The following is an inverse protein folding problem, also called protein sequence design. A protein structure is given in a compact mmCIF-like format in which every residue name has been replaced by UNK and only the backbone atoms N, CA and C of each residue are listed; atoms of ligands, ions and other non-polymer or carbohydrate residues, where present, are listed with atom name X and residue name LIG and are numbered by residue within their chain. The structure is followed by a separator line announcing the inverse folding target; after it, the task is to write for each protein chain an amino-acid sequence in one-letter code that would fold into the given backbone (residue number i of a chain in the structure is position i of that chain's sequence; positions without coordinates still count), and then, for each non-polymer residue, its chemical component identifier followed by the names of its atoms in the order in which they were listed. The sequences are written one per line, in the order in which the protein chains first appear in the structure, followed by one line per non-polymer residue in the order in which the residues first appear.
data_IF_488311901875
#
_entry.id   IF_488311901875
#
_cell.length_a   1.000
_cell.length_b   1.000
_cell.length_c   1.000
_cell.angle_alpha   90.00
_cell.angle_beta   90.00
_cell.angle_gamma   90.00
#
_symmetry.space_group_name_H-M   'P 1'
#
loop_
_entity.id
_entity.type
_entity.pdbx_description
1 polymer ?
#
# COMPACT_ATOMS: atom_id res chain seq x y z
N UNK A 1 21.34 10.35 16.58
CA UNK A 1 19.87 9.78 17.13
C UNK A 1 19.38 9.65 15.82
N UNK A 2 19.56 8.72 15.31
CA UNK A 2 19.08 7.78 13.92
C UNK A 2 19.31 6.91 13.46
N UNK A 3 19.47 5.94 14.51
CA UNK A 3 19.64 4.43 14.30
C UNK A 3 18.28 3.57 14.78
N UNK A 4 17.24 4.15 14.99
CA UNK A 4 15.49 3.60 14.88
C UNK A 4 15.03 3.61 13.61
N UNK A 5 15.52 4.67 12.91
CA UNK A 5 15.23 5.47 11.39
C UNK A 5 15.96 4.40 10.41
N UNK A 6 17.13 4.12 10.52
CA UNK A 6 17.81 3.15 9.52
C UNK A 6 17.47 1.36 9.74
N UNK A 7 17.13 1.52 11.18
CA UNK A 7 16.76 -0.02 11.53
C UNK A 7 14.98 -0.56 10.93
N UNK A 8 14.41 0.24 10.70
CA UNK A 8 13.08 0.31 10.66
C UNK A 8 12.60 0.57 9.00
N UNK A 9 13.43 0.99 8.31
CA UNK A 9 13.73 1.28 6.63
C UNK A 9 14.48 -0.24 6.49
N UNK A 10 15.91 -0.69 7.19
CA UNK A 10 16.63 -2.06 6.91
C UNK A 10 15.52 -3.25 7.07
N UNK A 11 14.24 -3.23 8.07
CA UNK A 11 13.35 -4.28 8.39
C UNK A 11 12.56 -4.27 6.96
N UNK A 12 12.30 -3.21 6.66
CA UNK A 12 11.11 -2.88 5.69
C UNK A 12 11.16 -3.46 4.38
N UNK A 13 12.95 -3.32 3.91
CA UNK A 13 13.92 -3.71 2.70
C UNK A 13 13.73 -5.18 2.72
N UNK A 14 14.49 -5.54 3.61
CA UNK A 14 14.44 -7.03 4.51
C UNK A 14 13.63 -8.20 4.17
N UNK A 15 11.77 -7.20 4.34
CA UNK A 15 11.24 -7.97 4.52
C UNK A 15 10.65 -8.53 2.41
N UNK A 16 10.78 -7.22 1.96
CA UNK A 16 10.90 -7.25 -0.08
C UNK A 16 11.59 -8.54 -0.26
N UNK A 17 12.73 -9.06 0.56
CA UNK A 17 14.07 -9.84 0.28
C UNK A 17 13.30 -11.49 -0.14
N UNK A 18 12.23 -11.69 1.36
CA UNK A 18 12.28 -12.97 2.12
C UNK A 18 10.69 -12.90 1.87
N UNK A 19 9.98 -12.42 1.11
CA UNK A 19 8.62 -12.70 1.06
C UNK A 19 8.16 -11.89 -0.42
N UNK A 20 6.73 -13.32 -1.28
CA UNK A 20 6.73 -12.61 -2.67
C UNK A 20 5.69 -11.19 -2.22
N UNK A 21 5.33 -10.33 -3.34
CA UNK A 21 4.69 -9.85 -3.78
C UNK A 21 3.49 -10.08 -2.94
N UNK A 22 2.67 -9.12 -3.10
CA UNK A 22 1.00 -8.92 -3.15
C UNK A 22 0.35 -8.89 -4.40
N UNK A 23 -0.73 -9.26 -5.27
CA UNK A 23 -1.44 -9.32 -6.05
C UNK A 23 -2.85 -8.50 -6.01
N UNK A 24 -3.18 -7.83 -6.40
CA UNK A 24 -4.15 -6.50 -6.54
C UNK A 24 -4.98 -7.07 -8.02
N UNK A 25 -6.04 -7.59 -8.31
CA UNK A 25 -6.64 -7.64 -9.34
C UNK A 25 -7.48 -6.91 -9.78
N UNK A 26 -8.31 -6.58 -10.77
CA UNK A 26 -9.51 -5.75 -11.99
C UNK A 26 -10.31 -5.67 -11.01
N UNK A 27 -11.23 -6.84 -10.43
CA UNK A 27 -12.49 -6.67 -10.26
C UNK A 27 -12.48 -6.28 -9.15
N UNK A 28 -11.78 -5.38 -9.02
CA UNK A 28 -12.20 -4.37 -7.45
C UNK A 28 -11.74 -2.62 -8.01
N UNK A 29 -12.39 -2.55 -9.07
CA UNK A 29 -11.95 -0.88 -9.35
C UNK A 29 -12.22 0.13 -8.47
N UNK A 30 -13.13 0.02 -7.46
CA UNK A 30 -13.44 1.14 -6.50
C UNK A 30 -11.68 0.98 -5.56
N UNK A 31 -11.03 0.03 -5.52
CA UNK A 31 -9.74 -0.22 -4.52
C UNK A 31 -8.85 0.52 -5.06
N UNK A 32 -8.81 0.66 -6.37
CA UNK A 32 -7.81 1.23 -7.02
C UNK A 32 -7.45 2.75 -7.32
N UNK A 33 -8.78 3.09 -7.13
CA UNK A 33 -8.83 4.76 -6.93
C UNK A 33 -8.17 5.58 -5.46
N UNK A 34 -8.70 4.55 -4.39
CA UNK A 34 -8.19 4.53 -2.89
C UNK A 34 -7.23 4.47 -3.02
N UNK A 35 -6.35 3.33 -3.52
CA UNK A 35 -4.56 2.92 -3.54
C UNK A 35 -3.86 4.43 -4.46
N UNK A 36 -4.66 4.59 -5.83
CA UNK A 36 -3.95 5.86 -6.72
C UNK A 36 -3.87 7.34 -5.55
N UNK A 37 -4.93 7.29 -5.12
CA UNK A 37 -4.96 8.81 -4.20
C UNK A 37 -4.26 8.64 -2.87
N UNK A 38 -3.98 7.23 -2.60
CA UNK A 38 -3.31 7.07 -0.95
C UNK A 38 -1.47 7.14 -1.75
N UNK A 39 -1.40 7.05 -2.88
CA UNK A 39 0.18 6.86 -3.28
C UNK A 39 0.36 8.65 -3.48
N UNK A 40 -0.48 9.21 -4.10
CA UNK A 40 -0.42 10.42 -4.26
C UNK A 40 0.06 11.68 -3.02
N UNK A 41 -0.76 11.12 -2.11
CA UNK A 41 -0.34 11.99 -0.52
C UNK A 41 0.62 11.37 0.27
N UNK A 42 1.06 9.50 -0.77
CA UNK A 42 2.09 9.34 0.34
C UNK A 42 3.11 9.88 -0.22
N UNK A 43 3.67 9.86 -1.84
CA UNK A 43 4.40 11.18 -2.23
C UNK A 43 4.51 12.47 -1.82
N UNK A 44 3.21 13.46 -1.67
CA UNK A 44 3.57 14.56 -1.51
C UNK A 44 4.10 15.29 -0.17
N UNK A 45 3.57 13.59 0.82
CA UNK A 45 3.99 13.82 2.41
C UNK A 45 6.01 13.35 2.77
N UNK A 46 5.98 12.46 1.61
CA UNK A 46 7.65 12.07 0.96
C UNK A 46 8.66 13.46 1.07
N UNK A 47 7.86 14.16 -0.15
CA UNK A 47 8.25 15.57 -0.70
C UNK A 47 8.57 16.43 0.61
N UNK A 48 7.52 16.85 1.44
CA UNK A 48 7.51 17.53 2.21
C UNK A 48 8.91 17.45 3.13
N UNK A 49 8.92 16.49 3.27
CA UNK A 49 10.09 15.53 4.38
C UNK A 49 11.36 15.99 3.69
N UNK A 50 11.24 16.33 2.91
CA UNK A 50 12.59 15.82 1.79
C UNK A 50 13.23 14.51 1.80
N UNK A 51 12.43 13.55 1.58
CA UNK A 51 12.56 11.98 1.53
C UNK A 51 12.12 11.44 -0.06
N UNK A 52 13.47 12.32 -0.95
CA UNK A 52 12.93 12.04 -2.42
C UNK A 52 13.02 10.98 -3.18
N UNK A 53 13.79 9.82 -2.74
CA UNK A 53 13.51 8.36 -2.63
C UNK A 53 12.66 7.28 -2.80
N UNK A 54 11.44 7.90 -1.32
CA UNK A 54 10.51 7.21 -1.20
C UNK A 54 9.35 8.32 -1.85
N UNK A 55 9.13 9.25 -2.21
CA UNK A 55 8.50 10.51 -3.01
C UNK A 55 8.53 9.87 -4.29
N UNK A 56 9.64 9.08 -5.12
CA UNK A 56 9.79 8.55 -5.99
C UNK A 56 9.03 7.44 -6.64
N UNK A 57 9.53 6.16 -5.08
CA UNK A 57 8.91 5.42 -5.16
C UNK A 57 7.72 5.33 -5.37
N UNK A 58 6.69 6.05 -4.83
CA UNK A 58 5.08 6.03 -4.71
C UNK A 58 4.72 6.26 -6.29
N UNK A 59 5.50 7.17 -6.64
CA UNK A 59 5.46 8.16 -7.70
C UNK A 59 5.05 6.90 -8.85
N UNK A 60 6.14 5.63 -9.02
CA UNK A 60 6.78 4.75 -9.74
C UNK A 60 5.11 3.62 -9.56
N UNK A 61 5.13 3.07 -8.21
CA UNK A 61 3.86 2.42 -7.90
C UNK A 61 2.65 2.91 -8.28
N UNK A 62 2.38 4.07 -8.42
CA UNK A 62 0.97 5.11 -8.56
C UNK A 62 1.12 4.82 -10.44
N UNK A 63 2.23 4.85 -10.98
CA UNK A 63 2.26 5.10 -12.41
C UNK A 63 1.61 3.57 -12.58
N UNK A 64 2.34 2.50 -12.39
CA UNK A 64 2.23 1.13 -12.54
C UNK A 64 0.93 0.68 -12.06
N UNK A 65 0.40 0.93 -11.34
CA UNK A 65 -1.25 0.71 -10.86
C UNK A 65 -2.64 1.72 -11.44
N UNK A 66 -1.91 2.73 -12.58
CA UNK A 66 -2.73 3.44 -13.38
C UNK A 66 -2.62 2.76 -14.65
N UNK A 67 -1.36 1.99 -14.93
CA UNK A 67 -1.40 1.61 -16.36
C UNK A 67 -2.32 -0.15 -16.57
N UNK A 68 -1.77 -0.51 -14.97
CA UNK A 68 -2.18 -1.60 -14.95
C UNK A 68 -3.67 -1.98 -14.88
N UNK A 69 -4.62 -0.83 -14.38
CA UNK A 69 -5.74 -0.82 -14.27
C UNK A 69 -6.53 -0.43 -16.10
N UNK A 70 -5.59 0.44 -16.42
CA UNK A 70 -5.87 0.68 -18.24
C UNK A 70 -5.89 0.06 -19.03
N UNK A 71 -4.78 -0.88 -18.57
CA UNK A 71 -4.58 -2.34 -19.44
C UNK A 71 -5.62 -3.60 -18.99
N UNK A 72 -6.76 -3.21 -17.49
CA UNK A 72 -7.32 -4.59 -16.91
C UNK A 72 -6.23 -5.68 -16.51
N UNK A 73 -4.73 -5.11 -16.10
CA UNK A 73 -3.94 -5.87 -15.74
C UNK A 73 -3.78 -6.20 -13.91
N UNK A 74 -3.70 -7.64 -13.38
CA UNK A 74 -3.11 -7.61 -12.03
C UNK A 74 -2.16 -6.55 -11.82
N UNK A 75 -2.10 -5.86 -10.68
CA UNK A 75 -0.82 -5.35 -10.10
C UNK A 75 -0.08 -6.10 -9.14
N UNK A 76 1.47 -6.16 -9.60
CA UNK A 76 2.46 -6.66 -8.70
C UNK A 76 2.78 -5.54 -7.26
N UNK A 77 2.41 -6.02 -5.85
CA UNK A 77 2.92 -4.88 -5.21
C UNK A 77 3.81 -5.20 -4.30
N UNK A 78 5.22 -4.94 -3.56
CA UNK A 78 5.58 -5.36 -2.56
C UNK A 78 5.28 -5.29 -1.47
N UNK A 79 5.33 -6.16 -0.55
CA UNK A 79 5.07 -6.23 0.93
C UNK A 79 4.90 -5.50 1.45
N UNK A 80 6.49 -4.24 1.48
CA UNK A 80 6.94 -3.07 2.45
C UNK A 80 5.79 -1.97 1.88
N UNK A 81 5.37 -1.67 0.46
CA UNK A 81 5.12 -1.09 0.02
C UNK A 81 3.47 -1.07 0.46
N UNK A 82 2.57 -2.48 -0.02
CA UNK A 82 1.61 -3.02 0.47
C UNK A 82 1.24 -2.56 2.11
N UNK A 83 2.15 -2.70 3.13
CA UNK A 83 2.34 -2.51 4.45
C UNK A 83 1.71 -1.13 4.87
N UNK A 84 2.58 0.05 3.98
CA UNK A 84 2.79 1.71 3.84
C UNK A 84 1.72 1.94 3.48
N UNK A 85 0.87 1.33 2.74
CA UNK A 85 -0.30 1.63 1.65
C UNK A 85 -1.94 1.74 2.56
N UNK A 86 -1.42 0.26 3.11
CA UNK A 86 -2.32 -0.08 4.35
C UNK A 86 -3.06 0.93 5.51
N UNK A 87 -1.53 1.07 6.22
CA UNK A 87 -1.35 2.83 7.13
C UNK A 87 -1.92 3.64 6.46
N UNK A 88 -1.54 4.32 5.23
CA UNK A 88 -1.96 5.76 4.88
C UNK A 88 -3.42 5.78 4.43
N UNK A 89 -4.03 4.70 4.23
CA UNK A 89 -5.51 4.43 4.34
C UNK A 89 -6.20 4.18 5.12
N UNK A 90 -5.76 3.61 6.20
CA UNK A 90 -6.56 4.14 7.11
C UNK A 90 -6.33 5.46 8.04
N UNK A 91 -4.78 5.57 8.01
CA UNK A 91 -4.70 7.61 8.37
C UNK A 91 -5.92 8.64 7.37
N UNK A 92 -5.86 7.99 6.06
CA UNK A 92 -6.93 8.48 5.44
C UNK A 92 -8.83 8.77 5.79
N UNK A 93 -8.90 7.37 5.90
CA UNK A 93 -10.24 6.94 6.67
C UNK A 93 -10.40 7.68 7.64
N UNK A 94 -9.74 7.53 8.88
CA UNK A 94 -9.89 8.63 10.19
C UNK A 94 -9.77 10.19 9.85
N UNK A 95 -8.82 10.48 8.70
CA UNK A 95 -9.29 12.08 8.44
C UNK A 95 -10.72 12.25 7.58
N UNK A 96 -11.04 11.61 7.02
CA UNK A 96 -12.58 11.74 6.24
C UNK A 96 -13.39 11.65 7.42
N UNK A 97 -13.57 10.35 8.28
CA UNK A 97 -14.58 10.58 9.79
C UNK A 97 -14.55 11.96 10.65
N UNK A 98 -13.19 12.04 10.65
CA UNK A 98 -13.09 13.65 11.30
C UNK A 98 -13.91 14.81 10.52
N UNK A 99 -13.94 14.60 8.99
CA UNK A 99 -14.78 16.25 8.33
C UNK A 99 -16.14 15.34 7.92
N UNK A 100 -16.68 14.31 8.54
CA UNK A 100 -18.16 13.84 8.05
C UNK A 100 -18.59 12.98 6.81
N UNK A 101 -17.26 12.61 6.78
CA UNK A 101 -17.19 11.89 4.96
C UNK A 101 -17.99 10.54 5.33
N UNK A 102 -18.99 9.52 5.35
CA UNK A 102 -18.92 8.34 5.91
C UNK A 102 -18.68 7.39 4.79
N UNK A 103 -18.99 7.80 3.78
CA UNK A 103 -19.96 7.04 2.42
C UNK A 103 -17.83 6.36 2.09
N UNK A 104 -17.75 7.56 1.67
CA UNK A 104 -16.34 7.58 1.09
C UNK A 104 -14.99 6.68 2.26
N UNK A 105 -15.28 6.54 3.52
CA UNK A 105 -14.51 5.97 4.63
C UNK A 105 -15.12 4.35 4.44
N UNK A 106 -16.05 3.75 3.97
CA UNK A 106 -16.43 2.35 4.16
C UNK A 106 -15.66 2.18 2.44
N UNK A 107 -15.77 2.69 1.53
CA UNK A 107 -14.61 2.12 0.52
C UNK A 107 -13.23 2.11 0.59
N UNK A 108 -13.09 2.75 1.86
CA UNK A 108 -11.46 2.84 2.02
C UNK A 108 -11.55 1.50 3.15
N UNK A 109 -12.36 1.33 3.89
CA UNK A 109 -12.24 0.14 4.84
C UNK A 109 -12.16 -1.19 4.00
N UNK A 110 -12.83 -1.36 3.25
CA UNK A 110 -13.06 -2.36 2.11
C UNK A 110 -11.73 -2.85 1.32
N UNK A 111 -10.90 -1.60 1.26
CA UNK A 111 -9.70 -1.46 0.33
C UNK A 111 -8.49 -1.92 1.52
N UNK A 112 -8.50 -1.29 2.56
CA UNK A 112 -7.74 -1.74 3.63
C UNK A 112 -7.82 -3.57 3.42
N UNK A 113 -9.17 -3.71 4.07
CA UNK A 113 -9.77 -5.25 4.21
C UNK A 113 -8.68 -6.45 2.87
N UNK A 114 -9.02 -5.75 1.80
CA UNK A 114 -8.40 -6.43 0.75
C UNK A 114 -6.73 -6.66 1.11
N UNK A 115 -6.45 -5.57 0.97
CA UNK A 115 -4.77 -5.16 1.15
C UNK A 115 -4.08 -6.15 2.77
N UNK A 116 -5.13 -6.32 3.72
CA UNK A 116 -4.64 -6.95 5.22
C UNK A 116 -4.42 -8.57 4.61
N UNK A 117 -5.73 -8.65 3.95
CA UNK A 117 -5.94 -10.25 3.88
C UNK A 117 -5.29 -10.79 2.90
N UNK A 118 -4.79 -9.87 1.73
CA UNK A 118 -3.43 -10.21 0.94
C UNK A 118 -1.74 -10.52 1.63
N UNK A 119 -1.68 -9.03 2.74
CA UNK A 119 -0.93 -9.30 3.44
C UNK A 119 -0.72 -10.65 4.62
N UNK A 120 -1.88 -11.15 4.81
CA UNK A 120 -2.13 -12.16 6.01
C UNK A 120 -1.71 -13.66 5.30
N UNK A 121 -2.26 -13.43 4.13
CA UNK A 121 -2.24 -14.46 2.92
C UNK A 121 -1.39 -15.74 3.23
N UNK A 122 -0.52 -14.99 2.80
CA UNK A 122 1.70 -15.71 2.76
C UNK A 122 2.08 -16.24 4.14
N UNK A 123 1.39 -16.20 5.18
CA UNK A 123 1.63 -16.28 6.90
C UNK A 123 1.52 -17.72 6.53
N UNK A 124 1.18 -18.66 5.96
CA UNK A 124 0.47 -19.82 6.13
C UNK A 124 0.79 -20.22 4.98
N UNK A 125 1.91 -20.39 3.74
CA UNK A 125 2.42 -21.32 2.77
C UNK A 125 3.79 -22.54 3.21
N UNK A 126 4.06 -22.37 5.06
CA UNK A 126 5.26 -23.15 5.60
C UNK A 126 4.43 -23.95 6.51
N UNK A 127 3.65 -24.79 6.51
CA UNK A 127 2.95 -25.99 6.99
C UNK A 127 1.88 -26.38 6.47
N UNK A 128 2.13 -27.47 5.15
CA UNK A 128 1.03 -28.63 4.57
C UNK A 128 2.18 -29.27 3.27
N UNK A 129 3.38 -30.01 3.26
CA UNK A 129 3.57 -30.72 2.28
C UNK A 129 4.41 -31.99 3.18
N UNK A 130 3.53 -32.69 2.78
CA UNK A 130 3.81 -34.28 3.20
C UNK A 130 4.47 -35.32 4.93
#
# INVERSE_FOLDING_TARGET
MNDSFDTLYGALNRLDEVTDPIYLDEEEEEHFDACLYALDKMAEAAMEADALGEAHRHQQLRLEMADARQRGETVEIRRSDALRLSVALRRYRERLRDRGYVVSGAVLERTVHVIDEKLEETTTGTTNER
#
